data_IF_182415733037
#
_entry.id   IF_182415733037
#
_cell.length_a   1.000
_cell.length_b   1.000
_cell.length_c   1.000
_cell.angle_alpha   90.00
_cell.angle_beta   90.00
_cell.angle_gamma   90.00
#
_symmetry.space_group_name_H-M   'P 1'
#
loop_
_entity.id
_entity.type
_entity.pdbx_description
1 polymer ?
#
# COMPACT_ATOMS: atom_id res chain seq x y z
N UNK A 1 2.20 14.90 9.64
CA UNK A 1 0.81 15.16 9.36
C UNK A 1 -0.01 16.04 10.47
N UNK A 2 -0.16 16.98 10.82
CA UNK A 2 -1.05 17.32 12.13
C UNK A 2 -2.32 16.79 11.61
N UNK A 3 -2.78 16.02 12.66
CA UNK A 3 -4.32 15.93 13.12
C UNK A 3 -5.08 16.49 12.93
N UNK A 4 -5.92 16.25 12.77
CA UNK A 4 -7.31 16.93 12.06
C UNK A 4 -8.64 16.08 12.79
N UNK A 5 -9.79 16.91 13.08
CA UNK A 5 -10.98 16.27 13.48
C UNK A 5 -11.94 16.13 12.53
N UNK A 6 -12.63 15.11 11.94
CA UNK A 6 -12.93 14.98 10.65
C UNK A 6 -14.29 13.92 11.31
N UNK A 7 -16.07 14.66 11.16
CA UNK A 7 -16.90 14.41 11.39
C UNK A 7 -17.45 12.80 9.75
N UNK A 8 -17.51 11.97 10.30
CA UNK A 8 -18.12 11.37 9.86
C UNK A 8 -19.61 10.29 10.15
N UNK A 9 -19.87 9.66 9.43
CA UNK A 9 -20.87 8.39 9.13
C UNK A 9 -20.67 7.22 9.27
N UNK A 10 -20.12 5.98 10.01
CA UNK A 10 -18.90 5.08 10.06
C UNK A 10 -20.27 3.71 9.11
N UNK A 11 -19.85 3.32 8.58
CA UNK A 11 -20.20 1.86 8.23
C UNK A 11 -19.89 1.01 8.36
N UNK A 12 -18.44 0.47 8.97
CA UNK A 12 -18.23 -0.58 9.41
C UNK A 12 -16.46 -0.65 9.56
N UNK A 13 -16.20 -1.58 10.23
CA UNK A 13 -14.97 -1.98 10.36
C UNK A 13 -14.36 -3.32 9.05
N UNK A 14 -13.14 -3.48 8.60
CA UNK A 14 -12.85 -4.41 7.57
C UNK A 14 -11.51 -4.69 7.98
N UNK A 15 -10.82 -5.52 8.02
CA UNK A 15 -9.61 -6.38 8.17
C UNK A 15 -9.48 -6.54 7.40
N UNK A 16 -7.80 -6.74 6.50
CA UNK A 16 -7.11 -7.02 5.39
C UNK A 16 -5.53 -7.37 5.62
N UNK A 17 -5.20 -8.24 5.72
CA UNK A 17 -3.87 -8.51 5.97
C UNK A 17 -3.29 -8.00 7.11
N UNK A 18 -4.05 -7.97 8.29
CA UNK A 18 -3.31 -7.80 9.99
C UNK A 18 -3.86 -6.03 9.94
N UNK A 19 -5.12 -5.45 8.79
CA UNK A 19 -4.78 -3.81 8.64
C UNK A 19 -5.89 -3.81 8.88
N UNK A 20 -6.19 -3.17 9.59
CA UNK A 20 -7.81 -2.53 10.31
C UNK A 20 -7.95 -1.04 8.82
N UNK A 21 -9.26 -1.47 8.42
CA UNK A 21 -9.67 -0.21 7.97
C UNK A 21 -11.35 0.52 8.71
N UNK A 22 -11.44 1.65 8.99
CA UNK A 22 -12.62 2.05 8.34
C UNK A 22 -13.49 2.64 7.41
N UNK A 23 -14.16 2.00 6.93
CA UNK A 23 -15.36 2.51 5.69
C UNK A 23 -16.49 3.40 6.44
N UNK A 24 -16.62 4.32 5.53
CA UNK A 24 -17.60 5.51 6.30
C UNK A 24 -17.78 6.70 5.06
N UNK A 25 -18.77 7.50 5.45
CA UNK A 25 -19.04 8.26 4.12
C UNK A 25 -18.95 9.76 5.15
N UNK A 26 -18.56 10.60 4.52
CA UNK A 26 -18.54 12.13 4.82
C UNK A 26 -19.27 12.93 3.95
N UNK A 27 -20.13 14.07 4.47
CA UNK A 27 -20.81 14.60 3.14
C UNK A 27 -21.43 13.67 2.04
N UNK A 28 -21.79 12.40 2.13
CA UNK A 28 -22.44 11.73 1.16
C UNK A 28 -21.18 11.03 0.34
N UNK A 29 -19.88 11.26 0.27
CA UNK A 29 -18.86 10.78 -0.27
C UNK A 29 -18.16 9.52 0.85
N UNK A 30 -17.75 8.60 -0.22
CA UNK A 30 -17.43 7.53 0.52
C UNK A 30 -15.82 7.82 0.92
N UNK A 31 -15.46 7.40 1.94
CA UNK A 31 -14.00 7.53 2.54
C UNK A 31 -13.49 6.08 3.20
N UNK A 32 -12.17 5.87 3.46
CA UNK A 32 -11.72 5.32 3.84
C UNK A 32 -10.77 5.62 4.68
N UNK A 33 -10.58 4.45 5.60
CA UNK A 33 -9.60 5.37 6.70
C UNK A 33 -8.70 4.15 7.31
N UNK A 34 -7.56 4.43 7.15
CA UNK A 34 -6.72 3.16 8.01
C UNK A 34 -6.81 3.82 9.41
N UNK A 35 -6.99 1.98 10.46
CA UNK A 35 -7.30 2.10 12.00
C UNK A 35 -5.85 2.95 12.51
N UNK A 36 -4.84 2.11 12.00
CA UNK A 36 -3.52 2.95 12.23
C UNK A 36 -3.29 4.43 12.58
N UNK A 37 -3.61 5.47 11.38
CA UNK A 37 -4.08 6.62 11.38
C UNK A 37 -5.15 7.37 11.79
N UNK A 38 -5.77 6.68 12.84
CA UNK A 38 -6.72 7.40 13.66
C UNK A 38 -6.11 7.27 14.88
N UNK A 39 -6.01 8.52 15.62
CA UNK A 39 -5.40 9.17 17.26
C UNK A 39 -6.55 8.95 18.11
N UNK A 40 -7.36 9.52 17.57
CA UNK A 40 -8.37 9.31 18.50
C UNK A 40 -10.24 9.48 17.86
N UNK A 41 -11.00 8.96 18.39
CA UNK A 41 -12.45 8.56 18.37
C UNK A 41 -13.16 9.37 18.97
N UNK A 42 -14.42 9.89 19.08
CA UNK A 42 -15.78 10.63 19.75
C UNK A 42 -16.90 10.43 19.31
N UNK A 43 -17.54 9.94 19.83
CA UNK A 43 -19.36 9.46 19.63
C UNK A 43 -19.98 11.29 19.38
N UNK A 44 -20.76 11.48 18.59
CA UNK A 44 -21.37 12.10 18.82
C UNK A 44 -23.09 11.95 18.82
N UNK A 45 -23.82 12.88 19.59
CA UNK A 45 -25.30 12.76 20.00
C UNK A 45 -26.17 12.29 18.77
N UNK A 46 -25.39 13.13 17.39
CA UNK A 46 -26.55 12.88 16.37
C UNK A 46 -26.39 11.21 15.72
N UNK A 47 -27.57 10.48 15.13
CA UNK A 47 -27.26 9.26 14.61
C UNK A 47 -26.50 9.58 13.29
N UNK A 48 -25.90 8.19 13.36
CA UNK A 48 -25.13 8.01 11.63
C UNK A 48 -25.91 7.72 10.51
N UNK A 49 -25.73 8.62 9.64
CA UNK A 49 -26.57 7.89 8.22
C UNK A 49 -25.58 6.30 7.80
N UNK A 50 -26.79 5.81 7.78
CA UNK A 50 -26.17 4.51 7.36
C UNK A 50 -27.21 3.98 6.34
N UNK A 51 -26.38 2.93 5.47
CA UNK A 51 -27.37 2.02 4.60
C UNK A 51 -28.17 1.09 5.54
N UNK A 52 -29.41 0.84 4.96
CA UNK A 52 -30.66 -0.23 5.82
C UNK A 52 -29.70 -1.69 5.81
N UNK A 53 -29.11 -2.24 5.06
CA UNK A 53 -28.14 -2.97 4.47
C UNK A 53 -26.67 -2.98 4.18
N UNK A 54 -25.66 -3.73 5.34
CA UNK A 54 -24.58 -3.36 4.74
C UNK A 54 -23.73 -4.49 4.59
N UNK A 55 -22.92 -4.85 2.92
CA UNK A 55 -22.19 -5.78 2.91
C UNK A 55 -20.90 -5.37 2.62
N UNK A 56 -20.13 -5.75 4.13
CA UNK A 56 -18.67 -5.06 4.03
C UNK A 56 -18.14 -5.63 2.96
N UNK A 57 -18.03 -6.92 2.43
CA UNK A 57 -17.40 -7.56 1.58
C UNK A 57 -17.27 -6.88 0.11
N UNK A 58 -18.63 -6.31 -0.28
CA UNK A 58 -18.78 -5.67 -0.99
C UNK A 58 -18.39 -4.51 -1.62
N UNK A 59 -19.29 -3.56 -0.67
CA UNK A 59 -18.40 -2.36 -0.02
C UNK A 59 -16.87 -1.94 -0.15
N UNK A 60 -15.75 -3.10 0.04
CA UNK A 60 -14.51 -3.23 0.38
C UNK A 60 -13.91 -3.48 -1.35
N UNK A 61 -14.56 -4.13 -1.73
CA UNK A 61 -14.48 -4.61 -3.04
C UNK A 61 -14.54 -3.62 -4.28
N UNK A 62 -15.92 -2.76 -4.07
CA UNK A 62 -15.85 -1.58 -4.82
C UNK A 62 -14.77 -0.63 -4.75
N UNK A 63 -14.42 0.21 -3.60
CA UNK A 63 -13.96 1.04 -2.81
C UNK A 63 -12.30 0.70 -3.32
N UNK A 64 -11.98 -0.63 -3.21
CA UNK A 64 -10.81 -0.95 -3.38
C UNK A 64 -10.39 -1.03 -5.31
N UNK A 65 -11.42 -1.72 -6.03
CA UNK A 65 -11.50 -1.08 -7.74
C UNK A 65 -11.30 0.00 -7.93
N UNK A 66 -11.98 0.63 -7.37
CA UNK A 66 -11.96 2.40 -7.88
C UNK A 66 -10.70 3.09 -7.52
N UNK A 67 -9.91 2.67 -6.37
CA UNK A 67 -8.65 2.63 -5.74
C UNK A 67 -7.51 2.40 -6.69
N UNK A 68 -7.93 1.51 -7.29
CA UNK A 68 -6.48 0.73 -8.14
C UNK A 68 -6.80 1.01 -9.21
N UNK A 69 -8.33 1.31 -9.93
CA UNK A 69 -8.34 2.16 -11.61
C UNK A 69 -7.85 3.48 -11.63
N UNK A 70 -7.04 4.31 -10.58
CA UNK A 70 -6.88 5.60 -10.51
C UNK A 70 -5.52 5.94 -11.22
N UNK A 71 -5.61 6.59 -12.61
CA UNK A 71 -4.42 7.06 -13.09
C UNK A 71 -2.86 6.95 -13.33
N UNK A 72 -3.02 6.97 -12.15
CA UNK A 72 -1.64 7.22 -11.70
C UNK A 72 -0.61 6.24 -11.00
N UNK A 73 -1.54 5.37 -10.64
CA UNK A 73 -0.83 3.31 -10.20
C UNK A 73 0.53 3.12 -11.16
N UNK A 74 1.08 2.52 -10.61
CA UNK A 74 2.44 1.93 -11.35
C UNK A 74 2.62 -0.12 -11.17
N UNK A 75 2.37 -0.42 -12.22
CA UNK A 75 2.82 -2.01 -12.27
C UNK A 75 3.78 -2.09 -11.76
N UNK A 76 4.68 -3.30 -10.98
CA UNK A 76 5.63 -3.40 -10.95
C UNK A 76 6.72 -4.90 -10.77
N UNK A 77 7.00 -5.71 -11.52
CA UNK A 77 7.78 -6.88 -11.22
C UNK A 77 8.72 -6.92 -10.32
N UNK A 78 8.17 -7.20 -9.45
CA UNK A 78 10.15 -8.26 -8.27
C UNK A 78 10.06 -9.10 -8.41
N UNK A 79 10.79 -9.64 -7.76
CA UNK A 79 11.72 -10.46 -7.02
C UNK A 79 12.08 -10.26 -5.53
N UNK A 80 11.22 -11.17 -4.76
CA UNK A 80 11.92 -11.06 -3.48
C UNK A 80 12.29 -12.34 -2.61
N UNK A 81 13.07 -11.69 -1.57
CA UNK A 81 13.34 -13.23 -0.57
C UNK A 81 11.82 -13.11 0.12
N UNK A 82 11.70 -15.04 0.42
CA UNK A 82 11.03 -15.57 0.90
C UNK A 82 10.31 -14.61 2.34
N UNK A 83 11.82 -14.98 2.66
CA UNK A 83 11.79 -14.45 4.51
C UNK A 83 11.27 -12.61 4.70
N UNK A 84 11.23 -12.15 3.78
CA UNK A 84 10.99 -10.46 3.20
C UNK A 84 9.73 -10.39 2.35
N UNK A 85 8.67 -11.30 1.90
CA UNK A 85 8.07 -11.39 1.22
C UNK A 85 6.91 -10.75 1.68
N UNK A 86 6.31 -10.59 2.89
CA UNK A 86 5.21 -9.96 3.65
C UNK A 86 5.13 -8.78 4.06
N UNK A 87 6.50 -8.77 4.21
CA UNK A 87 6.88 -6.84 4.04
C UNK A 87 6.59 -6.27 2.76
N UNK A 88 7.26 -6.87 1.74
CA UNK A 88 6.58 -6.24 0.45
C UNK A 88 5.52 -5.84 -0.34
N UNK A 89 4.65 -7.12 0.57
CA UNK A 89 3.13 -7.14 0.15
C UNK A 89 2.24 -6.01 0.84
N UNK A 90 3.02 -6.04 2.38
CA UNK A 90 2.09 -5.14 2.86
C UNK A 90 2.35 -3.52 2.69
N UNK A 91 3.43 -3.49 2.21
CA UNK A 91 3.65 -1.50 1.38
C UNK A 91 3.00 -1.91 0.37
N UNK A 92 2.96 -2.68 -0.96
CA UNK A 92 1.84 -2.29 -1.84
C UNK A 92 0.41 -2.75 -1.61
N UNK A 93 -0.15 -1.72 -2.75
CA UNK A 93 -1.59 -1.72 -2.68
C UNK A 93 -2.21 -2.70 -3.51
N UNK A 94 -1.35 -3.50 -4.52
CA UNK A 94 -2.32 -5.03 -4.67
C UNK A 94 -1.31 -5.82 -4.97
N UNK A 95 -1.65 -7.73 -4.83
CA UNK A 95 -0.71 -8.21 -5.69
C UNK A 95 -1.45 -8.43 -6.86
N UNK A 96 -1.05 -8.64 -8.01
CA UNK A 96 -1.54 -8.95 -9.21
C UNK A 96 -1.49 -10.43 -9.42
N UNK A 97 -0.12 -10.59 -9.76
CA UNK A 97 0.16 -12.27 -9.96
C UNK A 97 1.00 -12.82 -9.06
N UNK A 98 1.91 -13.61 -8.53
CA UNK A 98 3.19 -14.56 -8.12
C UNK A 98 2.79 -15.90 -8.87
N UNK A 99 4.09 -15.57 -8.68
CA UNK A 99 4.82 -17.09 -9.43
C UNK A 99 6.39 -17.47 -8.84
N UNK A 100 6.29 -18.83 -8.42
CA UNK A 100 7.36 -19.59 -8.10
C UNK A 100 8.68 -19.32 -8.97
N UNK A 101 9.35 -19.66 -8.12
CA UNK A 101 10.93 -19.31 -9.41
C UNK A 101 12.10 -20.52 -8.82
N UNK A 102 12.65 -21.41 -9.80
CA UNK A 102 13.74 -21.87 -9.21
C UNK A 102 14.97 -21.95 -8.28
N UNK A 103 15.29 -20.14 -8.23
CA UNK A 103 16.03 -20.36 -7.27
C UNK A 103 15.50 -19.52 -5.85
N UNK A 104 14.04 -19.84 -5.80
CA UNK A 104 13.61 -19.61 -4.35
C UNK A 104 12.78 -18.14 -4.39
N UNK A 105 13.29 -17.74 -4.94
CA UNK A 105 12.70 -16.29 -4.87
C UNK A 105 11.45 -16.19 -6.14
N UNK A 106 10.60 -15.77 -5.21
CA UNK A 106 8.92 -15.66 -6.48
C UNK A 106 9.09 -14.62 -6.95
N UNK A 107 8.74 -14.41 -8.22
CA UNK A 107 7.95 -13.48 -9.02
C UNK A 107 7.06 -12.68 -8.76
N UNK A 108 6.64 -11.62 -7.94
CA UNK A 108 5.53 -10.85 -8.15
C UNK A 108 4.84 -10.15 -9.03
N UNK A 109 4.17 -9.47 -9.37
CA UNK A 109 3.20 -8.29 -9.94
C UNK A 109 2.32 -7.54 -9.04
N UNK A 110 2.92 -6.10 -8.65
CA UNK A 110 2.68 -5.62 -7.41
C UNK A 110 2.09 -4.36 -8.03
N UNK A 111 1.10 -3.57 -7.80
CA UNK A 111 0.85 -2.05 -7.65
C UNK A 111 1.39 -1.46 -6.75
N UNK A 112 1.50 -0.44 -6.69
CA UNK A 112 1.99 0.90 -6.27
C UNK A 112 1.47 2.04 -6.31
N UNK A 113 1.48 2.72 -5.79
CA UNK A 113 0.64 4.40 -5.83
C UNK A 113 1.22 4.87 -6.89
N UNK A 114 2.67 5.20 -6.95
CA UNK A 114 3.41 5.72 -8.08
C UNK A 114 4.64 5.65 -7.69
N UNK A 115 5.52 5.69 -8.72
CA UNK A 115 7.04 5.64 -9.00
C UNK A 115 8.06 5.46 -7.66
N UNK A 116 7.64 6.70 -7.05
CA UNK A 116 8.45 7.35 -5.21
C UNK A 116 7.85 6.21 -4.23
N UNK A 117 6.41 6.04 -4.31
CA UNK A 117 6.11 4.96 -3.17
C UNK A 117 6.92 3.58 -3.90
N UNK A 118 6.78 2.97 -5.41
CA UNK A 118 7.66 1.34 -5.59
C UNK A 118 8.85 1.85 -5.17
N UNK A 119 9.89 3.16 -5.24
CA UNK A 119 11.02 3.25 -4.85
C UNK A 119 11.57 2.79 -3.77
N UNK A 120 10.75 3.69 -2.55
CA UNK A 120 10.53 3.62 -1.47
C UNK A 120 10.90 2.56 -0.81
N UNK A 121 9.67 1.42 -1.13
CA UNK A 121 9.07 0.28 -0.99
C UNK A 121 10.12 -0.63 -0.68
N UNK A 122 10.66 -0.84 -1.83
CA UNK A 122 12.13 -2.00 -2.36
C UNK A 122 13.35 -1.16 -1.87
N UNK A 123 13.30 0.27 -1.50
CA UNK A 123 14.70 0.73 -0.78
C UNK A 123 14.77 0.17 0.62
N UNK A 124 13.87 -0.19 1.04
CA UNK A 124 13.52 -0.66 2.52
C UNK A 124 14.24 -2.05 2.76
N UNK A 125 14.13 -2.41 1.44
CA UNK A 125 14.38 -4.51 1.49
C UNK A 125 15.71 -4.54 1.11
N UNK A 126 16.52 -3.30 0.63
CA UNK A 126 17.72 -3.32 0.26
C UNK A 126 18.09 -4.47 -0.82
N UNK A 127 18.94 -5.55 -0.42
CA UNK A 127 19.26 -6.51 -1.52
C UNK A 127 18.33 -7.99 -1.48
N UNK A 128 17.37 -7.70 -0.69
CA UNK A 128 16.51 -8.88 -0.53
C UNK A 128 15.44 -8.67 -1.27
N UNK A 129 14.98 -7.52 -2.32
CA UNK A 129 14.07 -7.43 -3.36
C UNK A 129 14.86 -6.65 -4.50
N UNK A 130 14.59 -7.25 -5.46
CA UNK A 130 14.80 -6.84 -6.81
C UNK A 130 14.00 -6.79 -7.30
N UNK A 131 13.60 -4.75 -8.04
CA UNK A 131 12.64 -4.61 -9.45
C UNK A 131 12.88 -4.84 -10.68
N UNK A 132 12.37 -6.12 -10.99
CA UNK A 132 12.58 -6.53 -12.73
C UNK A 132 12.09 -5.50 -13.74
N UNK A 133 11.15 -4.69 -13.54
CA UNK A 133 10.31 -3.90 -14.55
C UNK A 133 9.45 -3.00 -13.34
N UNK A 134 9.65 -1.43 -13.54
CA UNK A 134 10.43 -0.94 -15.18
C UNK A 134 11.49 -0.36 -14.93
N UNK A 135 11.76 -0.18 -16.28
CA UNK A 135 13.35 -0.26 -16.37
C UNK A 135 13.52 1.35 -15.61
N UNK A 136 12.53 2.09 -15.35
CA UNK A 136 12.93 3.69 -14.63
C UNK A 136 12.99 3.65 -13.52
N UNK A 137 12.30 2.49 -12.74
CA UNK A 137 12.62 1.99 -11.78
C UNK A 137 13.49 1.79 -11.18
N UNK A 138 14.18 0.65 -11.94
CA UNK A 138 15.36 -0.07 -11.88
C UNK A 138 16.71 1.14 -11.51
N UNK A 139 16.41 1.90 -12.69
CA UNK A 139 17.94 3.56 -12.83
C UNK A 139 17.55 3.90 -11.80
N UNK A 140 16.79 4.97 -11.55
CA UNK A 140 16.40 5.29 -9.79
C UNK A 140 17.14 4.61 -8.92
N UNK A 141 16.66 3.44 -8.70
CA UNK A 141 17.27 2.66 -7.79
C UNK A 141 18.76 2.57 -7.51
N UNK A 142 19.40 2.29 -8.73
CA UNK A 142 20.90 2.17 -8.87
C UNK A 142 21.46 2.97 -8.60
N UNK A 143 20.82 4.47 -9.32
CA UNK A 143 21.28 5.82 -8.99
C UNK A 143 21.46 6.20 -7.62
N UNK A 144 20.30 5.59 -6.99
CA UNK A 144 20.69 6.25 -5.60
C UNK A 144 21.30 5.58 -4.88
N UNK A 145 21.73 4.03 -5.04
CA UNK A 145 22.67 3.27 -4.61
C UNK A 145 23.99 3.31 -4.98
N UNK A 146 24.03 4.05 -6.31
CA UNK A 146 25.39 4.44 -6.46
C UNK A 146 25.66 5.70 -5.86
N UNK A 147 25.39 6.58 -5.58
CA UNK A 147 24.94 7.99 -4.92
C UNK A 147 25.22 7.73 -3.45
N UNK A 148 24.92 6.57 -2.92
CA UNK A 148 25.23 5.86 -1.44
C UNK A 148 26.48 5.95 -0.92
N UNK A 149 26.71 4.48 -2.13
CA UNK A 149 28.20 3.83 -2.12
C UNK A 149 29.37 5.29 -2.28
N UNK A 150 29.03 5.61 -2.90
CA UNK A 150 30.28 7.27 -3.37
C UNK A 150 30.37 7.63 -2.21
N UNK A 151 28.72 8.51 -1.02
CA UNK A 151 29.54 8.76 0.33
C UNK A 151 30.93 7.97 0.72
N UNK A 152 30.19 6.81 1.36
CA UNK A 152 31.44 5.87 1.91
C UNK A 152 32.44 5.83 1.21
N UNK A 153 32.66 5.79 0.13
CA UNK A 153 34.13 5.65 -0.76
C UNK A 153 34.38 4.15 -0.78
N UNK A 154 35.94 3.75 -1.32
CA UNK A 154 36.10 2.76 -1.07
C UNK A 154 36.91 2.22 0.22
N UNK A 155 36.69 0.92 0.56
CA UNK A 155 37.34 0.40 1.78
C UNK A 155 39.19 0.68 1.87
N UNK A 156 39.78 1.44 2.89
CA UNK A 156 40.78 1.61 3.05
C UNK A 156 41.50 0.41 3.66
#
# INVERSE_FOLDING_TARGET
>A
QTPQWRTVDPIGLVTVRDRGYLLATRSGEDRTYRLSRISAAEELPEAAERPSRVDLDRIWRDRSARFLSGSDHITVRVRVNPARREELLDTALAVRAEEPAADGWPRLELTFQDSRHAEWALWQLGTDAEALSPQSLRTSLRNRATAVADHYGEPS
#
